data_IF_606182401272
#
_entry.id   IF_606182401272
#
_cell.length_a   1.000
_cell.length_b   1.000
_cell.length_c   1.000
_cell.angle_alpha   90.00
_cell.angle_beta   90.00
_cell.angle_gamma   90.00
#
_symmetry.space_group_name_H-M   'P 1'
#
loop_
_entity.id
_entity.type
_entity.pdbx_description
1 polymer ?
#
# COMPACT_ATOMS: atom_id res chain seq x y z
N UNK A 1 17.30 1.32 -14.21
CA UNK A 1 16.56 -0.09 -13.86
C UNK A 1 15.86 -0.10 -15.65
N UNK A 2 15.97 -1.81 -15.90
CA UNK A 2 15.73 -1.93 -17.45
C UNK A 2 13.94 -1.94 -17.63
N UNK A 3 13.15 -2.31 -16.41
CA UNK A 3 11.70 -2.53 -16.30
C UNK A 3 11.35 -0.83 -15.24
N UNK A 4 9.83 -0.57 -15.07
CA UNK A 4 8.91 0.01 -14.00
C UNK A 4 8.21 -0.66 -13.77
N UNK A 5 7.88 -0.25 -13.04
CA UNK A 5 6.34 -0.48 -12.43
C UNK A 5 5.28 0.51 -12.09
N UNK A 6 4.57 0.61 -12.84
CA UNK A 6 3.37 1.62 -12.68
C UNK A 6 1.54 1.25 -12.54
N UNK A 7 1.20 1.42 -11.27
CA UNK A 7 -0.24 1.33 -10.78
C UNK A 7 -0.87 2.13 -11.93
N UNK A 8 -1.97 1.82 -12.47
CA UNK A 8 -2.93 2.20 -13.57
C UNK A 8 -4.46 2.41 -12.87
N UNK A 9 -4.78 1.41 -12.31
CA UNK A 9 -6.13 1.27 -11.48
C UNK A 9 -5.84 0.39 -10.31
N UNK A 10 -7.39 1.03 -9.42
CA UNK A 10 -7.96 0.05 -8.65
C UNK A 10 -9.23 -0.12 -8.95
N UNK A 11 -9.63 -1.40 -8.00
CA UNK A 11 -10.91 -1.64 -7.59
C UNK A 11 -12.09 -0.85 -7.32
N UNK A 12 -11.31 -0.46 -6.09
CA UNK A 12 -12.21 0.62 -5.45
C UNK A 12 -12.25 2.09 -5.56
N UNK A 13 -11.03 2.59 -5.74
CA UNK A 13 -10.38 3.82 -6.33
C UNK A 13 -10.87 4.16 -7.67
N UNK A 14 -10.99 3.16 -8.87
CA UNK A 14 -11.19 3.51 -10.23
C UNK A 14 -9.12 4.08 -10.64
N UNK A 15 -9.20 4.73 -11.82
CA UNK A 15 -7.94 4.94 -12.50
C UNK A 15 -6.70 5.71 -11.25
N UNK A 16 -5.57 5.35 -11.34
CA UNK A 16 -4.65 6.28 -10.55
C UNK A 16 -4.49 7.41 -11.58
N UNK A 17 -4.96 8.56 -11.00
CA UNK A 17 -4.73 10.34 -11.82
C UNK A 17 -3.46 10.02 -12.09
N UNK A 18 -3.03 10.78 -13.63
CA UNK A 18 -2.22 10.91 -14.14
C UNK A 18 -0.98 10.07 -14.46
N UNK A 19 -1.08 8.66 -14.52
CA UNK A 19 -0.40 7.70 -14.14
C UNK A 19 0.02 7.11 -15.73
N UNK A 20 -1.07 7.64 -17.05
CA UNK A 20 -1.36 6.69 -17.92
C UNK A 20 -0.54 8.23 -18.89
N UNK A 21 -1.40 9.64 -18.20
CA UNK A 21 -0.50 11.16 -18.66
C UNK A 21 0.66 11.10 -18.45
N UNK A 22 1.82 10.18 -18.01
CA UNK A 22 3.06 10.49 -17.09
C UNK A 22 3.58 9.63 -18.26
N UNK A 23 3.18 8.81 -18.63
CA UNK A 23 3.36 7.52 -19.91
C UNK A 23 3.46 8.04 -21.33
N UNK A 24 2.11 8.89 -21.75
CA UNK A 24 2.60 9.08 -22.46
C UNK A 24 3.54 10.67 -23.22
N UNK A 25 4.10 10.94 -21.75
CA UNK A 25 5.17 11.86 -21.85
C UNK A 25 6.08 11.26 -22.73
N UNK A 26 6.39 10.38 -22.50
CA UNK A 26 7.82 9.29 -22.34
C UNK A 26 7.40 7.93 -23.71
N UNK A 27 7.78 8.38 -24.95
CA UNK A 27 6.81 8.13 -26.07
C UNK A 27 7.92 6.54 -26.31
N UNK A 28 9.22 6.57 -25.77
CA UNK A 28 10.07 6.10 -26.05
C UNK A 28 9.99 4.73 -25.08
N UNK A 29 8.86 4.73 -23.92
CA UNK A 29 8.37 3.67 -23.17
C UNK A 29 7.03 2.86 -23.71
N UNK A 30 7.02 1.60 -23.57
CA UNK A 30 5.66 0.85 -23.57
C UNK A 30 5.33 0.24 -22.28
N UNK A 31 4.00 -0.05 -21.96
CA UNK A 31 3.65 -1.14 -21.35
C UNK A 31 3.80 -2.46 -22.02
N UNK A 32 4.54 -3.46 -21.43
CA UNK A 32 4.87 -4.41 -21.90
C UNK A 32 3.99 -5.49 -21.26
N UNK A 33 3.22 -5.36 -20.03
CA UNK A 33 2.47 -6.53 -19.30
C UNK A 33 1.91 -5.99 -18.18
N UNK A 34 0.56 -6.30 -18.32
CA UNK A 34 -0.29 -6.11 -16.72
C UNK A 34 -0.94 -7.09 -15.86
N UNK A 35 -0.65 -6.75 -15.14
CA UNK A 35 -1.40 -8.00 -14.15
C UNK A 35 -2.13 -6.87 -12.63
N UNK A 36 -3.18 -7.93 -12.26
CA UNK A 36 -3.46 -7.56 -11.03
C UNK A 36 -2.87 -8.29 -9.78
N UNK A 37 -2.63 -7.43 -8.64
CA UNK A 37 -2.12 -7.98 -7.38
C UNK A 37 -3.20 -7.41 -6.28
N UNK A 38 -3.21 -8.40 -5.56
CA UNK A 38 -4.17 -8.36 -4.59
C UNK A 38 -3.77 -7.20 -3.33
N UNK A 39 -4.75 -6.25 -2.84
CA UNK A 39 -4.06 -5.27 -2.00
C UNK A 39 -4.33 -5.95 -0.20
N UNK A 40 -3.68 -6.22 0.55
CA UNK A 40 -4.43 -6.21 1.79
C UNK A 40 -3.57 -5.36 2.81
N UNK A 41 -4.70 -4.95 3.55
CA UNK A 41 -4.22 -4.26 4.49
C UNK A 41 -4.02 -4.97 5.91
N UNK A 42 -2.53 -4.62 6.42
CA UNK A 42 -2.46 -5.60 7.99
C UNK A 42 -2.14 -4.51 9.06
N UNK A 43 -2.92 -4.79 10.65
CA UNK A 43 -2.55 -3.59 11.71
C UNK A 43 -1.19 -4.23 11.79
N UNK A 44 -0.09 -3.24 12.45
CA UNK A 44 1.15 -3.50 12.32
C UNK A 44 1.80 -2.73 13.47
N UNK A 45 2.13 -3.20 14.78
CA UNK A 45 2.84 -2.13 15.71
C UNK A 45 4.26 -2.33 16.29
N UNK A 46 4.49 -1.72 17.05
CA UNK A 46 6.29 -2.68 17.78
C UNK A 46 6.02 -3.86 18.63
N UNK A 47 7.00 -4.57 18.37
CA UNK A 47 7.28 -6.24 19.34
C UNK A 47 6.74 -5.74 20.98
N UNK A 48 5.71 -6.49 21.13
CA UNK A 48 5.24 -6.03 22.63
C UNK A 48 4.04 -5.60 22.77
N UNK A 49 3.98 -4.53 21.82
CA UNK A 49 2.39 -4.14 21.73
C UNK A 49 1.18 -4.75 21.74
N UNK A 50 -0.06 -4.55 22.97
CA UNK A 50 -1.22 -5.04 22.59
C UNK A 50 -2.19 -4.29 22.19
N UNK A 51 -2.90 -4.42 21.26
CA UNK A 51 -4.02 -4.06 20.80
C UNK A 51 -4.65 -3.53 22.22
N UNK A 52 -5.36 -3.85 23.31
CA UNK A 52 -5.74 -3.83 23.56
C UNK A 52 -5.51 -2.03 24.34
N UNK A 53 -4.07 -2.03 24.24
CA UNK A 53 -3.26 -0.72 24.34
C UNK A 53 -3.66 0.58 23.21
N UNK A 54 -3.75 0.04 21.94
CA UNK A 54 -3.47 0.98 20.82
C UNK A 54 -4.65 1.86 21.20
N UNK A 55 -4.10 3.09 20.49
CA UNK A 55 -5.29 4.16 20.81
C UNK A 55 -5.24 4.83 19.16
N UNK A 56 -4.00 4.67 17.91
CA UNK A 56 -4.17 5.36 17.06
C UNK A 56 -4.00 4.13 16.04
N UNK A 57 -4.26 4.76 14.67
CA UNK A 57 -4.02 3.84 13.75
C UNK A 57 -3.66 4.49 12.56
N UNK A 58 -2.46 4.81 12.36
CA UNK A 58 -1.68 5.76 11.15
C UNK A 58 -1.63 4.78 9.56
N UNK A 59 -1.90 5.41 9.23
CA UNK A 59 -1.77 5.53 7.49
C UNK A 59 -2.23 6.64 6.58
N UNK A 60 -2.12 6.42 5.11
CA UNK A 60 -2.63 7.02 3.81
C UNK A 60 -4.00 7.22 4.39
N UNK A 61 -5.09 8.61 4.07
CA UNK A 61 -5.66 8.78 4.10
C UNK A 61 -7.15 7.69 3.12
N UNK A 62 -6.60 7.30 2.07
CA UNK A 62 -6.84 6.32 1.82
C UNK A 62 -6.94 4.47 2.40
N UNK A 63 -6.12 4.39 2.35
CA UNK A 63 -5.98 2.82 3.29
C UNK A 63 -6.93 3.25 4.61
N UNK A 64 -6.78 4.42 5.03
CA UNK A 64 -7.54 4.52 6.16
C UNK A 64 -9.03 4.33 5.67
N UNK A 65 -9.54 4.89 4.78
CA UNK A 65 -10.92 5.12 4.73
C UNK A 65 -11.44 3.60 3.62
N UNK A 66 -10.03 2.69 3.63
CA UNK A 66 -10.49 1.35 3.19
C UNK A 66 -10.58 0.11 4.45
N UNK A 67 -10.70 0.66 5.49
CA UNK A 67 -10.63 -0.25 7.22
C UNK A 67 -11.39 -0.05 8.11
N UNK A 68 -12.54 1.36 7.97
CA UNK A 68 -13.28 2.17 9.03
C UNK A 68 -14.58 1.10 9.46
N UNK A 69 -14.50 0.10 9.15
CA UNK A 69 -15.36 -0.49 10.13
C UNK A 69 -14.80 -2.03 10.82
N UNK A 70 -13.79 -2.02 10.71
CA UNK A 70 -12.54 -2.89 11.39
C UNK A 70 -12.17 -2.14 12.59
N UNK A 71 -11.64 -0.82 12.33
CA UNK A 71 -11.17 0.26 13.42
C UNK A 71 -12.24 1.24 14.01
N UNK A 72 -13.36 1.23 13.75
CA UNK A 72 -14.94 1.22 14.58
C UNK A 72 -15.02 0.10 15.38
N UNK A 73 -15.14 -1.00 15.33
CA UNK A 73 -14.82 -2.03 16.12
C UNK A 73 -14.48 -1.99 17.39
N UNK A 74 -13.19 -1.24 16.99
CA UNK A 74 -12.34 -1.96 17.65
C UNK A 74 -11.48 0.24 18.71
N UNK A 75 -12.31 0.82 18.36
CA UNK A 75 -12.41 2.08 18.70
C UNK A 75 -10.89 2.72 18.84
N UNK A 76 -10.34 2.24 17.51
CA UNK A 76 -8.89 2.94 17.40
C UNK A 76 -9.64 4.27 16.22
N UNK A 77 -8.47 5.43 16.51
CA UNK A 77 -8.54 6.63 16.19
C UNK A 77 -7.90 6.68 14.79
N UNK A 78 -8.32 6.89 13.72
CA UNK A 78 -7.55 6.62 12.67
C UNK A 78 -6.86 8.65 12.54
N UNK A 79 -5.62 7.95 11.89
CA UNK A 79 -4.34 9.40 12.28
C UNK A 79 -4.16 9.25 10.70
N UNK A 80 -4.22 10.29 9.90
CA UNK A 80 -3.78 10.18 8.88
C UNK A 80 -2.68 10.86 8.45
N UNK A 81 -1.69 9.51 7.55
CA UNK A 81 -0.07 10.35 7.27
C UNK A 81 0.04 10.61 6.20
N UNK A 82 1.20 10.90 5.04
CA UNK A 82 1.52 10.95 3.75
C UNK A 82 1.31 9.12 3.19
N UNK A 83 1.94 8.32 3.74
CA UNK A 83 1.91 7.17 3.00
C UNK A 83 1.87 6.05 3.95
N UNK A 84 1.25 4.96 3.59
CA UNK A 84 1.31 3.71 4.34
C UNK A 84 2.45 3.30 5.14
N UNK A 85 3.59 2.91 3.89
CA UNK A 85 5.21 2.35 4.60
C UNK A 85 5.70 3.68 5.40
N UNK A 86 5.64 4.93 4.67
CA UNK A 86 6.16 5.52 6.04
C UNK A 86 5.91 5.70 6.92
N UNK A 87 4.14 5.26 7.08
CA UNK A 87 3.60 5.46 8.55
C UNK A 87 3.88 4.27 9.65
N UNK A 88 4.30 2.86 8.85
CA UNK A 88 5.12 1.86 9.43
C UNK A 88 6.50 2.13 9.68
N UNK A 89 7.31 2.80 9.11
CA UNK A 89 8.39 3.51 9.37
C UNK A 89 8.71 4.36 10.78
N UNK A 90 7.57 5.26 10.88
CA UNK A 90 7.09 6.40 11.75
C UNK A 90 7.05 5.67 13.28
N UNK A 91 6.00 4.69 13.08
CA UNK A 91 5.99 4.01 14.44
C UNK A 91 7.38 3.15 14.87
N UNK A 92 8.26 2.80 13.81
CA UNK A 92 8.89 1.94 14.41
C UNK A 92 9.58 2.73 15.29
N UNK A 93 10.32 4.07 14.51
CA UNK A 93 11.58 5.39 14.79
C UNK A 93 11.03 5.76 16.24
N UNK A 94 9.62 5.77 16.63
CA UNK A 94 8.83 7.21 17.26
C UNK A 94 8.68 5.74 18.86
N UNK A 95 8.91 4.85 18.54
CA UNK A 95 8.96 4.40 19.76
C UNK A 95 7.72 3.87 20.63
N UNK A 96 6.58 4.31 20.13
CA UNK A 96 5.14 4.50 21.03
C UNK A 96 4.14 3.20 20.80
N UNK A 97 4.12 2.46 22.02
CA UNK A 97 3.11 0.97 21.97
C UNK A 97 1.97 1.51 21.63
N UNK A 98 1.37 2.45 21.85
CA UNK A 98 0.13 3.07 21.80
C UNK A 98 -0.56 3.35 20.48
N UNK A 99 0.53 3.40 19.38
CA UNK A 99 0.54 3.60 18.38
C UNK A 99 0.65 2.34 16.90
N UNK A 100 -0.25 2.00 16.28
CA UNK A 100 0.27 1.27 15.22
C UNK A 100 -0.13 1.74 13.63
N UNK A 101 0.51 1.09 12.71
CA UNK A 101 0.58 1.85 11.34
C UNK A 101 -0.51 0.62 10.34
N UNK A 102 -1.44 0.99 9.86
CA UNK A 102 -2.20 0.07 8.92
C UNK A 102 -1.42 0.44 7.47
N UNK A 103 -0.84 -0.79 6.79
CA UNK A 103 0.24 -0.68 5.97
C UNK A 103 0.04 -2.36 5.27
N UNK A 104 1.53 -2.86 4.75
CA UNK A 104 1.48 -3.70 3.62
C UNK A 104 2.16 -4.59 4.78
N UNK A 105 1.87 -6.32 4.84
CA UNK A 105 2.96 -7.34 5.46
C UNK A 105 4.55 -6.68 5.13
N UNK A 106 4.65 -6.53 3.98
CA UNK A 106 6.16 -6.73 3.52
C UNK A 106 6.35 -5.04 4.48
N UNK A 107 6.22 -4.07 4.40
CA UNK A 107 6.20 -2.75 5.22
C UNK A 107 6.30 -3.08 6.77
N UNK A 108 5.58 -3.51 7.21
CA UNK A 108 6.05 -3.89 8.49
C UNK A 108 7.05 -4.92 8.73
N UNK A 109 7.37 -6.23 8.29
CA UNK A 109 8.62 -6.33 7.92
C UNK A 109 9.80 -6.03 8.05
N UNK A 110 9.66 -5.16 6.54
CA UNK A 110 10.96 -4.05 6.52
C UNK A 110 11.09 -3.30 7.82
N UNK A 111 10.22 -2.73 8.31
CA UNK A 111 10.67 -1.54 9.57
C UNK A 111 10.66 -2.78 11.01
N UNK A 112 10.70 -4.26 11.05
CA UNK A 112 10.65 -4.71 12.17
C UNK A 112 9.24 -4.21 13.18
N UNK A 113 8.02 -4.19 12.55
CA UNK A 113 6.88 -4.17 13.20
C UNK A 113 6.26 -5.69 13.20
N UNK A 114 5.65 -5.81 14.34
CA UNK A 114 4.95 -7.14 14.50
C UNK A 114 3.03 -6.77 13.94
N UNK A 115 2.66 -7.79 12.98
CA UNK A 115 1.28 -7.70 12.61
C UNK A 115 0.34 -7.98 13.70
N UNK A 116 -0.47 -7.81 14.24
CA UNK A 116 -1.03 -7.81 15.26
C UNK A 116 -2.59 -8.09 14.26
N UNK A 117 -2.98 -7.78 13.28
CA UNK A 117 -4.07 -8.51 12.62
C UNK A 117 -4.23 -8.15 11.31
N UNK A 118 -4.30 -9.62 10.24
CA UNK A 118 -4.36 -9.32 8.77
C UNK A 118 -5.46 -9.23 8.04
N UNK A 119 -5.74 -8.45 6.83
CA UNK A 119 -7.04 -8.61 5.56
C UNK A 119 -7.75 -7.59 6.70
N UNK A 120 -7.46 -6.31 7.20
CA UNK A 120 -8.61 -5.96 7.87
C UNK A 120 -9.11 -4.83 6.94
N UNK A 121 -9.19 -4.77 5.58
CA UNK A 121 -9.65 -4.03 4.80
C UNK A 121 -11.31 -4.55 4.56
N UNK A 122 -12.05 -3.34 4.55
CA UNK A 122 -13.44 -3.35 4.69
C UNK A 122 -13.70 -3.89 2.83
N UNK A 123 -13.35 -4.29 2.12
CA UNK A 123 -12.97 -4.87 1.07
C UNK A 123 -12.12 -6.17 0.65
N UNK A 124 -12.83 -7.90 0.58
CA UNK A 124 -11.58 -8.67 0.38
C UNK A 124 -11.27 -8.48 -0.86
N UNK A 125 -11.64 -8.08 -2.00
CA UNK A 125 -11.55 -7.95 -3.33
C UNK A 125 -11.20 -6.60 -3.67
N UNK A 126 -9.62 -6.12 -3.10
CA UNK A 126 -9.52 -4.71 -3.36
C UNK A 126 -7.97 -5.15 -4.27
N UNK A 127 -7.84 -4.67 -5.66
CA UNK A 127 -7.14 -4.75 -6.39
C UNK A 127 -6.92 -4.32 -7.20
N UNK A 128 -5.44 -4.00 -7.18
CA UNK A 128 -4.57 -2.68 -8.18
C UNK A 128 -3.83 -3.83 -9.43
N UNK A 129 -4.33 -2.69 -10.52
CA UNK A 129 -3.85 -3.43 -11.73
C UNK A 129 -1.92 -2.30 -11.93
N UNK A 130 -1.32 -3.30 -12.15
CA UNK A 130 -0.33 -2.70 -12.12
C UNK A 130 0.57 -2.44 -14.03
N UNK A 131 0.69 -2.00 -14.57
CA UNK A 131 1.35 -1.98 -15.74
C UNK A 131 2.95 -2.21 -15.62
N UNK A 132 3.75 -3.42 -16.24
CA UNK A 132 5.30 -3.04 -16.53
C UNK A 132 5.63 -2.82 -17.35
N UNK A 133 6.49 -1.49 -17.89
CA UNK A 133 7.05 -1.10 -18.29
C UNK A 133 8.46 -0.90 -18.85
N UNK A 134 8.64 -0.79 -20.18
CA UNK A 134 10.25 -0.75 -20.31
C UNK A 134 10.46 -0.43 -21.54
N UNK A 135 11.79 0.31 -22.02
CA UNK A 135 12.19 1.23 -23.04
C UNK A 135 11.62 0.07 -24.37
N UNK A 136 10.49 0.27 -25.48
CA UNK A 136 10.26 0.00 -26.69
C UNK A 136 11.44 -0.70 -27.33
N UNK A 137 13.07 -0.94 -27.40
CA UNK A 137 14.22 -1.45 -27.91
C UNK A 137 13.77 -2.34 -26.93
N UNK A 138 14.19 -2.55 -25.62
CA UNK A 138 13.96 -3.69 -24.83
C UNK A 138 12.59 -4.86 -24.95
N UNK A 139 11.38 -4.04 -25.10
CA UNK A 139 10.36 -4.26 -25.31
C UNK A 139 9.87 -5.46 -26.93
N UNK A 140 10.47 -4.91 -27.79
CA UNK A 140 10.80 -5.96 -29.03
C UNK A 140 11.32 -7.29 -28.89
N UNK A 141 12.84 -7.32 -27.80
CA UNK A 141 13.54 -8.50 -27.61
C UNK A 141 13.02 -9.40 -26.92
N UNK A 142 12.29 -8.88 -26.11
CA UNK A 142 11.74 -9.67 -25.29
C UNK A 142 10.04 -10.61 -25.90
N UNK A 143 9.68 -10.04 -26.56
CA UNK A 143 8.75 -10.06 -27.88
C UNK A 143 9.04 -11.31 -28.94
N UNK A 144 10.86 -11.37 -29.07
CA UNK A 144 10.97 -12.02 -30.04
C UNK A 144 11.95 -13.38 -29.56
#
# INVERSE_FOLDING_TARGET
AELGLLPIANTIVGPVPGALEVLAEWPDLAIIEQFEERITHVLAALPGADLASLRWAESHPVALAQCTRWLSARRLAPHAVEDTAGAARAIAADRDWTRAAICSAAAAERYGLVVLAHDIGDCPDNRTTFAVIARRAVSRELAA
#
